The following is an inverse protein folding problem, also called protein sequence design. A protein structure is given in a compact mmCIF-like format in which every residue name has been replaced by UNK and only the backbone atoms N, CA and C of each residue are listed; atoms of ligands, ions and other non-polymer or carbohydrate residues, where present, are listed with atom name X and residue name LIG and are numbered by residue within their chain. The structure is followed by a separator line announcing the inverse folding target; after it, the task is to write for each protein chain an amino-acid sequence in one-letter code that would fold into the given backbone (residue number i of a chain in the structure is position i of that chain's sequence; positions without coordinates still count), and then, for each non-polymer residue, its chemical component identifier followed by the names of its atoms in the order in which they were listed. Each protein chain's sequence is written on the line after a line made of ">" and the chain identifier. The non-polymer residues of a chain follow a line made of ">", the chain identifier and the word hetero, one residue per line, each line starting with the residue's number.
data_IF_179543647054
#
_entry.id   IF_179543647054
#
_cell.length_a   1.000
_cell.length_b   1.000
_cell.length_c   1.000
_cell.angle_alpha   90.00
_cell.angle_beta   90.00
_cell.angle_gamma   90.00
#
_symmetry.space_group_name_H-M   'P 1'
#
loop_
_entity.id
_entity.type
_entity.pdbx_description
1 polymer ?
#
# COMPACT_ATOMS: atom_id res chain seq x y z
N UNK A 1 10.12 16.84 10.71
CA UNK A 1 9.48 15.63 11.59
C UNK A 1 9.20 14.47 10.21
N UNK A 2 9.65 13.39 10.62
CA UNK A 2 9.32 12.62 9.95
C UNK A 2 7.74 11.99 10.00
N UNK A 3 7.10 11.41 9.26
CA UNK A 3 5.70 10.88 9.04
C UNK A 3 5.42 9.58 8.38
N UNK A 4 4.45 8.92 9.20
CA UNK A 4 4.70 7.24 9.03
C UNK A 4 2.84 7.19 8.75
N UNK A 5 2.83 6.87 7.70
CA UNK A 5 1.15 6.34 6.76
C UNK A 5 1.10 5.10 6.97
N UNK A 6 0.13 4.36 7.80
CA UNK A 6 -0.42 3.11 7.63
C UNK A 6 -1.60 2.63 6.89
N UNK A 7 -1.36 2.12 5.63
CA UNK A 7 -2.17 1.88 4.85
C UNK A 7 -2.38 -0.11 5.21
N UNK A 8 -4.14 0.07 4.95
CA UNK A 8 -4.80 -1.25 4.66
C UNK A 8 -4.81 -1.57 3.38
N UNK A 9 -5.56 -2.75 3.02
CA UNK A 9 -4.88 -3.03 1.82
C UNK A 9 -6.43 -3.12 0.89
N UNK A 10 -7.48 -3.90 1.52
CA UNK A 10 -8.82 -4.22 0.84
C UNK A 10 -9.44 -3.53 1.23
N UNK A 11 -10.48 -2.66 0.20
CA UNK A 11 -11.39 -1.49 0.88
C UNK A 11 -10.57 0.03 0.64
N UNK A 12 -8.88 -0.50 1.11
CA UNK A 12 -8.69 0.84 1.40
C UNK A 12 -7.81 1.72 -0.04
N UNK A 13 -6.77 0.59 0.16
CA UNK A 13 -6.13 1.02 -1.51
C UNK A 13 -6.30 -0.01 -2.89
N UNK A 14 -7.02 -1.03 -2.74
CA UNK A 14 -7.35 -1.92 -3.76
C UNK A 14 -8.78 -2.28 -3.52
N UNK A 15 -9.96 -1.82 -4.24
CA UNK A 15 -11.25 -2.15 -4.54
C UNK A 15 -11.45 -3.75 -4.80
N UNK A 16 -12.42 -4.37 -3.90
CA UNK A 16 -12.49 -5.51 -3.67
C UNK A 16 -13.75 -6.11 -4.91
N UNK A 17 -14.66 -5.02 -5.23
CA UNK A 17 -15.74 -5.36 -6.21
C UNK A 17 -14.49 -5.48 -7.96
N UNK A 18 -13.76 -3.95 -7.81
CA UNK A 18 -12.96 -4.01 -9.60
C UNK A 18 -12.27 -5.02 -9.33
N UNK A 19 -11.90 -5.51 -8.16
CA UNK A 19 -10.12 -6.34 -7.97
C UNK A 19 -9.12 -5.63 -8.29
N UNK A 20 -9.03 -4.26 -8.04
CA UNK A 20 -8.10 -3.40 -8.64
C UNK A 20 -7.13 -2.13 -7.89
N UNK A 21 -6.51 -1.54 -7.80
CA UNK A 21 -5.97 -0.11 -7.16
C UNK A 21 -5.89 0.20 -8.29
N UNK A 22 -7.01 1.44 -7.90
CA UNK A 22 -7.29 2.45 -9.13
C UNK A 22 -6.35 3.37 -9.70
N UNK A 23 -6.07 3.96 -10.63
CA UNK A 23 -5.27 4.64 -10.88
C UNK A 23 -4.56 6.04 -10.50
N UNK A 24 -5.53 6.07 -10.02
CA UNK A 24 -5.63 7.54 -9.03
C UNK A 24 -4.74 7.29 -7.58
N UNK A 25 -5.58 6.21 -6.69
CA UNK A 25 -4.60 5.45 -6.03
C UNK A 25 -3.15 5.32 -6.50
N UNK A 26 -3.10 4.72 -7.04
CA UNK A 26 -1.33 4.10 -7.05
C UNK A 26 -0.72 5.66 -7.64
N UNK A 27 -1.28 6.43 -8.66
CA UNK A 27 -0.67 7.70 -8.53
C UNK A 27 -0.45 8.71 -7.06
N UNK A 28 -1.33 8.50 -6.84
CA UNK A 28 -1.41 9.15 -5.35
C UNK A 28 0.08 8.62 -3.96
N UNK A 29 -0.23 7.23 -4.25
CA UNK A 29 0.52 5.84 -3.45
C UNK A 29 2.13 6.65 -3.81
N UNK A 30 2.56 6.60 -5.18
CA UNK A 30 4.01 7.38 -5.58
C UNK A 30 4.13 8.20 -5.23
N UNK A 31 3.22 8.88 -5.30
CA UNK A 31 3.89 11.08 -5.16
C UNK A 31 4.12 10.88 -4.12
N UNK A 32 3.37 10.36 -2.87
CA UNK A 32 3.90 10.05 -1.42
C UNK A 32 4.92 9.54 -1.06
N UNK A 33 5.46 8.01 -1.47
CA UNK A 33 6.35 7.66 -1.36
C UNK A 33 7.53 8.04 -1.91
N UNK A 34 7.63 9.02 -2.79
CA UNK A 34 8.84 10.03 -3.27
C UNK A 34 8.93 11.19 -2.21
N UNK A 35 8.26 11.88 -1.18
CA UNK A 35 8.54 12.31 -0.55
C UNK A 35 9.47 12.04 0.57
N UNK A 36 10.44 12.83 0.95
CA UNK A 36 12.07 12.69 1.79
C UNK A 36 11.68 12.04 3.07
N UNK A 37 10.24 12.80 3.67
CA UNK A 37 9.95 12.72 4.93
C UNK A 37 9.23 11.92 5.67
N UNK A 38 8.39 10.83 4.43
CA UNK A 38 7.00 9.96 4.18
C UNK A 38 7.46 8.64 4.32
N UNK A 39 7.20 7.75 5.39
CA UNK A 39 7.46 6.34 5.58
C UNK A 39 5.77 5.56 5.41
N UNK A 40 5.91 4.85 3.91
CA UNK A 40 4.41 4.44 3.93
C UNK A 40 4.88 2.90 4.54
N UNK A 41 3.68 2.32 5.32
CA UNK A 41 4.01 1.24 5.88
C UNK A 41 2.58 0.37 5.45
N UNK A 42 1.88 -1.18 5.02
CA UNK A 42 1.26 -1.99 4.94
C UNK A 42 0.89 -2.42 6.05
N UNK A 43 -0.52 -2.73 6.44
CA UNK A 43 -0.83 -3.40 7.31
C UNK A 43 -2.29 -4.12 6.74
N UNK A 44 -2.02 -5.31 7.08
CA UNK A 44 -3.27 -6.17 6.08
C UNK A 44 -3.56 -7.77 6.78
N UNK A 45 -4.76 -7.80 6.37
CA UNK A 45 -4.82 -9.70 7.18
C UNK A 45 -4.91 -10.51 5.77
N UNK A 46 -4.17 -10.17 4.71
CA UNK A 46 -3.61 -10.97 3.28
C UNK A 46 -2.29 -11.18 4.17
N UNK A 47 -1.97 -13.04 3.85
CA UNK A 47 -0.88 -13.74 3.60
C UNK A 47 0.20 -13.43 2.70
N UNK A 48 1.70 -13.40 2.91
CA UNK A 48 2.04 -12.94 2.03
C UNK A 48 2.33 -13.02 0.35
N UNK A 49 1.76 -14.65 0.48
CA UNK A 49 1.47 -15.23 -1.07
C UNK A 49 0.70 -13.94 -1.87
N UNK A 50 -0.78 -13.57 -1.21
CA UNK A 50 -1.65 -12.67 -2.16
C UNK A 50 -0.96 -11.22 -2.08
N UNK A 51 0.02 -10.61 -1.72
CA UNK A 51 0.48 -9.23 -1.79
C UNK A 51 1.16 -9.14 -3.50
N UNK A 52 1.19 -9.93 -4.53
CA UNK A 52 1.49 -9.75 -5.57
C UNK A 52 -0.01 -8.66 -6.32
N UNK A 53 -1.17 -8.56 -5.48
CA UNK A 53 -2.18 -7.65 -6.11
C UNK A 53 -1.52 -5.80 -6.26
N UNK A 54 -0.46 -5.52 -4.97
CA UNK A 54 -0.08 -4.08 -5.21
C UNK A 54 0.83 -4.24 -6.15
N UNK A 55 1.35 -5.19 -7.27
CA UNK A 55 2.31 -4.77 -8.27
C UNK A 55 3.15 -4.01 -8.26
N UNK A 56 3.37 -3.28 -8.79
CA UNK A 56 4.25 -1.67 -8.62
C UNK A 56 4.61 -1.11 -7.31
N UNK A 57 3.42 -1.05 -6.85
CA UNK A 57 3.12 -0.44 -5.16
C UNK A 57 4.25 -1.04 -4.58
N UNK A 58 4.34 -2.52 -4.44
CA UNK A 58 4.95 -2.98 -3.36
C UNK A 58 6.06 -2.75 -2.97
N UNK A 59 7.16 -1.84 -4.08
CA UNK A 59 8.61 -0.67 -3.54
C UNK A 59 8.10 0.29 -2.48
N UNK A 60 6.88 0.48 -2.68
CA UNK A 60 6.70 1.87 -2.33
C UNK A 60 6.33 1.61 -0.61
N UNK A 61 6.26 0.47 -0.31
CA UNK A 61 6.22 0.07 1.32
C UNK A 61 7.05 -0.18 1.84
N UNK A 62 7.83 0.60 3.28
CA UNK A 62 8.75 0.08 3.77
C UNK A 62 8.83 -0.83 4.58
N UNK A 63 7.73 -1.14 5.30
CA UNK A 63 6.54 -1.95 6.36
C UNK A 63 5.81 -2.64 6.13
N UNK A 64 5.85 -4.32 6.07
CA UNK A 64 4.68 -4.84 5.81
C UNK A 64 4.35 -5.96 6.45
N UNK A 65 3.27 -5.41 8.35
CA UNK A 65 2.80 -5.75 9.02
C UNK A 65 1.60 -6.62 7.99
N UNK A 66 1.63 -8.26 7.93
CA UNK A 66 1.20 -9.68 8.20
C UNK A 66 0.55 -9.52 9.42
N UNK A 67 -0.25 -10.14 9.09
CA UNK A 67 -1.40 -10.54 10.33
C UNK A 67 -1.76 -12.32 10.63
N UNK A 68 -1.53 -13.22 9.84
CA UNK A 68 -2.16 -13.87 8.87
C UNK A 68 -0.80 -15.00 8.81
#
# INVERSE_FOLDING_TARGET
>A
MKKLFVFDLDNTLRSTNLKAILPNARKLIHHIANHPDYILALATGRGVAKLDVLGDLDGCFKYKILVN
#
